data_IF_624246040245
#
_entry.id   IF_624246040245
#
_cell.length_a   1.000
_cell.length_b   1.000
_cell.length_c   1.000
_cell.angle_alpha   90.00
_cell.angle_beta   90.00
_cell.angle_gamma   90.00
#
_symmetry.space_group_name_H-M   'P 1'
#
loop_
_entity.id
_entity.type
_entity.pdbx_description
1 polymer ?
#
# COMPACT_ATOMS: atom_id res chain seq x y z
N UNK A 1 1.88 -9.99 14.34
CA UNK A 1 0.66 -10.97 13.19
C UNK A 1 1.31 -12.15 12.83
N UNK A 2 0.79 -13.05 12.35
CA UNK A 2 1.67 -14.29 12.36
C UNK A 2 1.96 -14.38 10.79
N UNK A 3 3.32 -14.79 10.35
CA UNK A 3 3.55 -14.97 9.06
C UNK A 3 3.65 -13.67 8.00
N UNK A 4 4.86 -13.36 8.66
CA UNK A 4 6.01 -12.93 8.51
C UNK A 4 6.04 -11.25 9.07
N UNK A 5 7.31 -10.81 8.00
CA UNK A 5 8.08 -9.35 8.39
C UNK A 5 7.17 -8.19 7.65
N UNK A 6 6.94 -7.46 8.28
CA UNK A 6 6.24 -6.24 7.66
C UNK A 6 7.36 -5.04 8.33
N UNK A 7 8.11 -5.09 9.02
CA UNK A 7 9.21 -3.32 9.20
C UNK A 7 9.99 -3.72 7.94
N UNK A 8 10.88 -2.18 8.00
CA UNK A 8 12.34 -2.76 7.08
C UNK A 8 12.97 -3.49 7.47
N UNK A 9 13.43 -4.58 6.32
CA UNK A 9 13.49 -4.06 4.89
C UNK A 9 12.11 -4.89 4.63
N UNK A 10 11.25 -5.45 5.20
CA UNK A 10 10.06 -6.19 4.77
C UNK A 10 9.52 -5.30 3.93
N UNK A 11 9.21 -4.04 4.45
CA UNK A 11 8.12 -3.09 4.47
C UNK A 11 6.86 -3.21 3.55
N UNK A 12 6.12 -3.51 4.86
CA UNK A 12 4.86 -4.12 4.31
C UNK A 12 4.05 -2.57 4.56
N UNK A 13 2.94 -2.74 4.42
CA UNK A 13 1.97 -1.10 4.08
C UNK A 13 0.69 -1.10 5.58
N UNK A 14 0.68 -0.10 6.13
CA UNK A 14 -0.21 0.03 7.46
C UNK A 14 -0.74 1.32 7.11
N UNK A 15 -2.28 1.09 7.68
CA UNK A 15 -3.00 2.55 7.93
C UNK A 15 -4.24 2.02 9.19
N UNK A 16 -4.02 3.48 9.67
CA UNK A 16 -5.65 3.22 10.51
C UNK A 16 -6.64 3.69 9.63
N UNK A 17 -8.15 2.81 10.15
CA UNK A 17 -9.16 2.88 9.46
C UNK A 17 -10.56 3.92 10.11
N UNK A 18 -10.71 4.54 8.97
CA UNK A 18 -11.58 5.72 9.21
C UNK A 18 -12.30 5.77 10.82
N UNK A 19 -12.27 6.60 11.35
CA UNK A 19 -12.84 6.16 13.02
C UNK A 19 -13.96 6.69 12.62
N UNK A 20 -14.67 6.08 13.10
CA UNK A 20 -16.74 7.06 13.28
C UNK A 20 -16.92 7.58 15.10
N UNK A 21 -17.27 8.75 14.75
CA UNK A 21 -16.89 9.92 15.78
C UNK A 21 -18.71 10.78 16.06
N UNK A 22 -19.73 9.73 15.50
CA UNK A 22 -20.76 10.19 16.02
C UNK A 22 -21.36 10.03 17.27
N UNK A 23 -22.19 11.51 17.18
CA UNK A 23 -22.01 11.89 18.52
C UNK A 23 -23.43 10.93 19.37
N UNK A 24 -22.94 10.28 20.19
CA UNK A 24 -23.43 9.69 21.76
C UNK A 24 -22.65 8.94 22.45
N UNK A 25 -21.78 7.92 21.69
CA UNK A 25 -21.03 7.39 22.67
C UNK A 25 -19.83 7.83 22.47
N UNK A 26 -18.95 8.43 23.15
CA UNK A 26 -17.87 9.72 23.88
C UNK A 26 -16.77 8.36 24.46
N UNK A 27 -17.24 7.11 25.06
CA UNK A 27 -16.46 6.71 25.74
C UNK A 27 -15.82 5.73 24.79
N UNK A 28 -16.10 5.10 23.93
CA UNK A 28 -15.22 4.11 23.11
C UNK A 28 -15.52 4.31 21.69
N UNK A 29 -14.20 4.69 20.97
CA UNK A 29 -14.13 5.00 19.46
C UNK A 29 -13.36 3.97 19.05
N UNK A 30 -14.10 3.05 18.26
CA UNK A 30 -13.40 1.92 17.74
C UNK A 30 -12.68 2.19 16.57
N UNK A 31 -11.30 1.75 17.30
CA UNK A 31 -10.15 2.39 16.32
C UNK A 31 -9.50 0.78 15.67
N UNK A 32 -9.26 0.77 14.10
CA UNK A 32 -8.86 -0.38 13.69
C UNK A 32 -7.69 -0.33 12.43
N UNK A 33 -6.52 -1.68 12.89
CA UNK A 33 -5.61 -0.95 12.10
C UNK A 33 -5.56 -2.11 10.77
N UNK A 34 -5.08 -1.88 10.15
CA UNK A 34 -5.08 -2.74 8.21
C UNK A 34 -3.46 -2.84 8.23
N UNK A 35 -2.91 -3.63 8.14
CA UNK A 35 -1.42 -4.04 7.39
C UNK A 35 -1.75 -4.89 6.68
N UNK A 36 -0.68 -4.87 5.39
CA UNK A 36 -0.28 -5.39 4.12
C UNK A 36 0.68 -5.94 4.26
N UNK A 37 0.93 -6.73 2.87
CA UNK A 37 2.32 -6.65 2.17
C UNK A 37 3.73 -7.24 3.20
N UNK A 38 4.43 -7.39 2.54
CA UNK A 38 5.92 -7.53 3.33
C UNK A 38 6.57 -9.29 2.86
N UNK A 39 7.36 -9.61 3.27
CA UNK A 39 8.23 -10.74 3.57
C UNK A 39 7.62 -11.84 4.38
N UNK A 40 7.83 -13.02 3.84
CA UNK A 40 7.28 -14.34 4.62
C UNK A 40 8.52 -14.70 5.15
N UNK A 41 9.84 -14.57 4.55
CA UNK A 41 11.23 -15.14 4.86
C UNK A 41 11.91 -14.40 5.72
N UNK A 42 12.73 -14.49 6.33
CA UNK A 42 13.78 -14.15 7.76
C UNK A 42 15.09 -13.23 7.22
N UNK A 43 15.31 -14.09 5.81
CA UNK A 43 16.63 -14.40 5.32
C UNK A 43 16.33 -13.50 3.93
N UNK A 44 15.31 -12.94 4.08
CA UNK A 44 14.85 -12.09 2.36
C UNK A 44 15.40 -10.93 2.33
N UNK A 45 16.52 -9.98 2.58
CA UNK A 45 17.38 -9.51 2.91
C UNK A 45 19.22 -9.80 2.16
N UNK A 46 19.29 -10.62 3.49
CA UNK A 46 20.19 -11.45 2.76
C UNK A 46 20.84 -12.06 1.42
N UNK A 47 19.59 -12.81 1.32
CA UNK A 47 19.56 -13.67 0.14
C UNK A 47 19.18 -12.53 -1.04
N UNK A 48 19.00 -11.26 -0.61
CA UNK A 48 18.76 -10.31 -2.41
C UNK A 48 20.15 -9.97 -2.66
N UNK A 49 21.43 -9.98 -1.29
CA UNK A 49 22.60 -9.68 -2.34
C UNK A 49 22.81 -11.17 -3.28
N UNK A 50 22.56 -12.23 -3.12
CA UNK A 50 22.66 -13.41 -3.57
C UNK A 50 21.79 -13.56 -5.21
N UNK A 51 20.75 -12.03 -5.52
CA UNK A 51 20.32 -12.33 -6.47
C UNK A 51 18.99 -12.84 -6.12
N UNK A 52 18.70 -13.44 -5.27
CA UNK A 52 17.22 -14.41 -4.63
C UNK A 52 16.63 -13.16 -3.97
N UNK A 53 14.94 -13.20 -4.88
CA UNK A 53 14.23 -11.92 -4.73
C UNK A 53 12.89 -12.86 -4.14
N UNK A 54 12.57 -13.64 -3.17
CA UNK A 54 11.60 -13.81 -2.60
C UNK A 54 10.09 -12.95 -3.48
N UNK A 55 9.03 -13.94 -3.26
CA UNK A 55 7.43 -13.23 -3.88
C UNK A 55 7.08 -12.72 -2.20
N UNK A 56 6.98 -11.02 -2.38
CA UNK A 56 6.08 -10.41 -1.13
C UNK A 56 4.91 -11.31 -0.71
N UNK A 57 4.62 -10.78 0.72
CA UNK A 57 3.35 -11.60 1.10
C UNK A 57 2.45 -10.71 0.37
N UNK A 58 1.05 -11.26 0.11
CA UNK A 58 -0.41 -11.47 -0.38
C UNK A 58 -1.11 -11.11 0.32
N UNK A 59 -0.88 -11.69 2.11
CA UNK A 59 -2.10 -11.61 3.18
C UNK A 59 -2.05 -9.91 3.70
N UNK A 60 -3.15 -10.05 4.29
CA UNK A 60 -3.56 -8.59 5.00
C UNK A 60 -4.02 -9.11 6.27
N UNK A 61 -4.12 -8.41 7.41
CA UNK A 61 -4.44 -8.17 8.26
C UNK A 61 -5.38 -7.03 8.94
N UNK A 62 -6.65 -7.61 9.97
CA UNK A 62 -7.11 -6.20 9.98
C UNK A 62 -7.02 -6.51 11.49
N UNK A 63 -6.98 -5.76 12.65
CA UNK A 63 -7.34 -5.79 14.49
C UNK A 63 -8.01 -4.69 14.51
N UNK A 64 -8.68 -4.70 15.64
CA UNK A 64 -9.32 -3.80 15.94
C UNK A 64 -8.75 -3.20 17.24
N UNK A 65 -8.06 -2.50 17.66
CA UNK A 65 -7.30 -2.66 18.67
C UNK A 65 -7.57 -2.10 19.89
N UNK A 66 -9.31 -1.13 20.12
CA UNK A 66 -9.46 -0.48 21.08
C UNK A 66 -10.49 -1.86 21.92
N UNK A 67 -10.67 -3.21 21.19
CA UNK A 67 -10.98 -4.58 21.74
C UNK A 67 -9.99 -4.77 23.04
N UNK A 68 -10.61 -5.55 23.95
CA UNK A 68 -10.18 -6.34 24.75
C UNK A 68 -9.49 -7.47 24.60
N UNK A 69 -9.84 -7.98 24.13
CA UNK A 69 -9.47 -8.99 22.94
C UNK A 69 -8.85 -8.60 21.32
N UNK A 70 -7.87 -8.84 21.31
CA UNK A 70 -6.95 -8.35 19.81
C UNK A 70 -6.70 -9.35 19.27
N UNK A 71 -7.61 -9.94 18.22
CA UNK A 71 -7.61 -10.85 17.16
C UNK A 71 -7.60 -9.87 16.14
N UNK A 72 -6.44 -10.98 15.01
CA UNK A 72 -5.56 -10.78 13.70
C UNK A 72 -6.75 -11.36 12.79
N UNK A 73 -7.92 -10.38 11.90
CA UNK A 73 -8.58 -11.01 10.57
C UNK A 73 -7.52 -10.98 9.42
N UNK A 74 -7.66 -11.91 9.69
CA UNK A 74 -6.59 -12.12 7.96
C UNK A 74 -7.31 -12.68 6.56
N UNK A 75 -6.91 -12.15 5.34
CA UNK A 75 -7.42 -12.48 4.31
C UNK A 75 -6.19 -12.29 3.57
N UNK A 76 -6.65 -12.41 1.71
CA UNK A 76 -5.73 -12.21 1.15
C UNK A 76 -6.02 -10.92 0.12
N UNK A 77 -4.64 -9.78 -0.24
CA UNK A 77 -5.03 -9.22 -1.18
C UNK A 77 -5.11 -9.62 -2.65
N UNK A 78 -5.63 -8.91 -3.55
CA UNK A 78 -5.49 -9.15 -5.33
C UNK A 78 -4.08 -8.90 -5.74
N UNK A 79 -3.18 -8.87 -5.25
CA UNK A 79 -1.24 -9.25 -5.48
C UNK A 79 -0.70 -9.12 -4.41
N UNK A 80 0.59 -9.95 -4.41
CA UNK A 80 1.52 -9.25 -3.23
C UNK A 80 2.05 -7.84 -3.50
N UNK A 81 2.36 -7.30 -2.38
CA UNK A 81 2.96 -5.37 -2.29
C UNK A 81 3.74 -5.84 -1.04
N UNK A 82 5.37 -5.11 -1.45
CA UNK A 82 5.97 -4.24 -0.19
C UNK A 82 6.25 -3.15 -1.21
N UNK A 83 6.72 -2.58 -0.19
CA UNK A 83 7.05 -0.95 -0.32
C UNK A 83 5.97 0.04 -1.50
N UNK A 84 4.84 -0.62 -0.64
CA UNK A 84 3.17 0.07 -1.26
C UNK A 84 3.06 1.09 -0.19
N UNK A 85 2.30 2.50 -0.41
CA UNK A 85 1.58 3.21 0.30
C UNK A 85 0.20 2.50 0.33
N UNK A 86 -0.31 2.89 1.48
CA UNK A 86 -2.11 3.52 1.59
C UNK A 86 -2.60 4.71 2.00
N UNK A 87 -3.39 4.87 1.47
CA UNK A 87 -3.80 6.42 1.60
C UNK A 87 -5.15 6.20 1.85
N UNK A 88 -6.00 6.69 3.02
CA UNK A 88 -7.27 6.65 3.44
C UNK A 88 -8.07 8.33 2.20
N UNK A 89 -8.88 7.26 1.51
CA UNK A 89 -10.14 8.44 0.65
C UNK A 89 -10.90 8.85 1.54
N UNK A 90 -11.44 10.48 1.12
CA UNK A 90 -12.73 10.97 1.37
C UNK A 90 -14.09 9.76 1.15
N UNK A 91 -13.78 8.58 0.67
CA UNK A 91 -14.85 8.03 0.58
C UNK A 91 -14.60 6.96 2.07
N UNK A 92 -13.98 7.27 2.54
CA UNK A 92 -13.55 6.24 3.70
C UNK A 92 -13.16 4.68 3.15
N UNK A 93 -12.32 4.59 2.11
CA UNK A 93 -11.90 3.30 1.01
C UNK A 93 -10.22 3.64 2.07
N UNK A 94 -9.74 2.51 1.33
CA UNK A 94 -7.77 2.79 1.32
C UNK A 94 -7.66 2.30 0.01
N UNK A 95 -6.70 3.36 -0.89
CA UNK A 95 -6.26 3.00 -1.79
C UNK A 95 -4.81 2.65 -1.54
N UNK A 96 -4.54 1.05 -2.09
CA UNK A 96 -3.20 0.51 -1.97
C UNK A 96 -2.75 0.58 -3.56
N UNK A 97 -1.12 1.59 -3.90
CA UNK A 97 -0.91 2.31 -4.78
C UNK A 97 0.42 1.58 -4.05
N UNK A 98 1.57 1.68 -5.40
CA UNK A 98 2.97 1.64 -5.38
C UNK A 98 3.50 -0.10 -4.87
N UNK A 99 4.86 0.22 -4.95
CA UNK A 99 5.46 -1.50 -4.39
C UNK A 99 5.76 -2.34 -4.81
N UNK A 100 6.32 -2.88 -5.01
CA UNK A 100 7.10 -4.43 -5.51
C UNK A 100 6.24 -5.69 -5.62
N UNK A 101 6.41 -6.66 -6.18
CA UNK A 101 5.58 -7.86 -5.87
C UNK A 101 7.09 -9.02 -5.41
N UNK A 102 7.85 -8.20 -5.39
CA UNK A 102 9.23 -9.88 -5.28
C UNK A 102 10.36 -8.58 -4.30
N UNK A 103 10.83 -9.17 -3.43
CA UNK A 103 12.19 -8.65 -3.09
C UNK A 103 12.25 -8.09 -1.80
N UNK A 104 12.91 -6.85 -1.72
CA UNK A 104 12.77 -6.18 -0.32
C UNK A 104 12.97 -4.83 -0.43
N UNK A 105 12.92 -3.50 0.32
CA UNK A 105 13.07 -2.47 0.87
C UNK A 105 15.30 -2.76 0.35
N UNK A 106 15.80 -1.62 0.19
CA UNK A 106 16.54 -1.17 0.09
C UNK A 106 17.05 -0.94 -1.81
N UNK A 107 18.36 -0.60 -1.94
CA UNK A 107 18.89 -0.28 -3.30
C UNK A 107 18.89 -1.48 -4.46
N UNK A 108 18.64 -1.62 -5.54
CA UNK A 108 18.90 -2.75 -6.09
C UNK A 108 17.99 -3.84 -6.04
N UNK A 109 17.44 -3.99 -4.67
CA UNK A 109 17.24 -5.06 -4.04
C UNK A 109 15.29 -6.12 -4.34
N UNK A 110 14.23 -4.76 -5.22
CA UNK A 110 13.13 -4.89 -5.60
C UNK A 110 13.04 -5.21 -7.18
N UNK A 111 12.07 -6.97 -7.19
CA UNK A 111 11.43 -6.90 -8.61
C UNK A 111 10.10 -7.01 -8.86
N UNK A 112 9.94 -7.10 -9.99
CA UNK A 112 8.42 -7.00 -10.61
C UNK A 112 7.60 -6.04 -9.73
N UNK A 113 7.62 -4.51 -10.05
CA UNK A 113 6.96 -3.51 -10.05
C UNK A 113 5.22 -4.29 -10.17
N UNK A 114 4.51 -3.39 -8.96
CA UNK A 114 3.53 -3.54 -8.61
C UNK A 114 2.31 -2.16 -9.40
N UNK A 115 2.24 -2.44 -10.53
CA UNK A 115 1.49 -1.49 -11.76
C UNK A 115 -0.01 -1.33 -11.10
N UNK A 116 -0.39 -2.36 -10.53
CA UNK A 116 -1.97 -2.50 -10.61
C UNK A 116 -2.33 -1.83 -9.35
N UNK A 117 -2.64 -0.57 -9.04
CA UNK A 117 -3.47 -0.28 -7.05
C UNK A 117 -5.11 -1.12 -7.42
N UNK A 118 -5.13 -0.86 -6.02
CA UNK A 118 -6.23 -1.40 -5.68
C UNK A 118 -7.01 -0.88 -4.38
N UNK A 119 -7.96 -0.27 -4.29
CA UNK A 119 -9.44 -0.24 -3.24
C UNK A 119 -9.44 -1.28 -2.35
N UNK A 120 -9.35 -1.14 -1.49
CA UNK A 120 -9.71 -1.80 0.00
C UNK A 120 -11.36 -1.28 0.46
N UNK A 121 -12.31 -1.85 0.59
CA UNK A 121 -13.35 -1.05 0.99
C UNK A 121 -13.71 -1.75 2.64
N UNK A 122 -13.50 -1.44 3.74
CA UNK A 122 -13.48 -1.68 5.47
C UNK A 122 -14.98 -1.93 5.32
N UNK A 123 -16.17 -1.75 4.42
CA UNK A 123 -17.14 -1.98 4.73
C UNK A 123 -18.27 -3.42 4.22
N UNK A 124 -17.71 -3.64 3.18
CA UNK A 124 -17.88 -4.66 2.61
C UNK A 124 -17.39 -5.97 2.84
N UNK A 125 -18.22 -7.25 2.77
CA UNK A 125 -17.38 -8.81 3.42
C UNK A 125 -16.50 -9.14 3.10
N UNK A 126 -15.91 -9.50 3.74
CA UNK A 126 -14.58 -10.46 3.36
C UNK A 126 -14.92 -11.58 2.55
N UNK A 127 -13.86 -11.16 1.56
CA UNK A 127 -13.36 -11.97 0.07
C UNK A 127 -13.73 -10.94 -0.77
N UNK A 128 -15.07 -9.82 -0.44
CA UNK A 128 -15.27 -8.99 -1.49
C UNK A 128 -14.50 -7.43 -1.20
N UNK A 129 -13.45 -7.09 -0.68
CA UNK A 129 -12.79 -5.94 -0.25
C UNK A 129 -12.62 -5.30 -0.92
N UNK A 130 -11.49 -6.15 -1.54
CA UNK A 130 -10.81 -5.33 -3.27
C UNK A 130 -10.97 -5.62 -4.14
N UNK A 131 -11.02 -4.41 -4.68
CA UNK A 131 -11.30 -4.14 -6.27
C UNK A 131 -9.87 -3.38 -7.45
N UNK A 132 -9.55 -4.03 -8.11
CA UNK A 132 -8.58 -3.67 -8.82
C UNK A 132 -8.97 -2.49 -9.54
N UNK A 133 -7.92 -1.61 -9.81
CA UNK A 133 -8.24 -0.35 -10.52
C UNK A 133 -7.12 -0.54 -12.16
N UNK A 134 -7.67 0.55 -12.22
CA UNK A 134 -6.42 0.65 -14.02
C UNK A 134 -4.79 0.69 -13.47
N UNK A 135 -4.49 -0.06 -14.19
CA UNK A 135 -2.54 -0.06 -14.02
C UNK A 135 -1.85 1.31 -14.56
N UNK A 136 -0.90 1.31 -13.72
CA UNK A 136 0.17 2.49 -14.41
C UNK A 136 0.92 1.57 -15.25
N UNK A 137 1.83 2.98 -16.04
CA UNK A 137 2.96 2.32 -16.85
C UNK A 137 4.36 2.75 -16.03
N UNK A 138 4.22 3.25 -14.77
CA UNK A 138 5.58 4.05 -14.11
C UNK A 138 6.11 2.84 -12.83
N UNK A 139 6.44 2.64 -13.04
CA UNK A 139 6.96 1.71 -11.51
C UNK A 139 7.54 2.69 -9.75
N UNK A 140 7.08 2.72 -9.31
CA UNK A 140 6.96 3.48 -7.88
C UNK A 140 7.01 2.71 -6.85
N UNK A 141 8.63 2.35 -6.13
CA UNK A 141 9.12 0.90 -5.44
C UNK A 141 10.12 2.05 -4.28
N UNK A 142 11.13 1.26 -3.57
CA UNK A 142 11.68 1.87 -3.12
C UNK A 142 11.45 3.37 -3.24
N UNK A 143 11.75 4.41 -2.07
CA UNK A 143 11.58 5.92 -2.15
C UNK A 143 10.41 6.86 -2.79
N UNK A 144 9.84 5.50 -3.48
CA UNK A 144 8.95 6.42 -3.31
C UNK A 144 7.30 6.74 -2.57
N UNK A 145 6.80 7.60 -3.05
CA UNK A 145 5.06 7.98 -1.75
C UNK A 145 4.14 8.41 -2.25
N UNK A 146 3.43 8.51 -2.00
CA UNK A 146 1.76 8.79 -2.12
C UNK A 146 1.07 9.67 -1.58
N UNK A 147 0.28 10.61 -1.64
CA UNK A 147 -0.59 11.48 -0.99
C UNK A 147 -1.72 11.85 -1.89
N UNK A 148 -3.00 12.36 -0.83
CA UNK A 148 -4.29 12.59 -1.24
C UNK A 148 -4.24 14.25 -1.66
N UNK A 149 -4.42 14.84 -2.43
CA UNK A 149 -4.46 15.89 -2.75
C UNK A 149 -5.65 16.46 -2.77
N UNK A 150 -6.33 17.81 -2.27
CA UNK A 150 -7.81 18.15 -2.09
C UNK A 150 -7.91 18.35 -3.70
N UNK A 151 -8.62 17.83 -4.45
CA UNK A 151 -9.37 18.67 -5.73
C UNK A 151 -9.95 19.48 -5.00
N UNK A 152 -9.34 21.00 -6.03
CA UNK A 152 -10.59 22.31 -6.09
C UNK A 152 -11.75 22.31 -7.15
N UNK A 153 -12.75 21.62 -7.50
CA UNK A 153 -13.00 21.93 -8.32
C UNK A 153 -14.62 22.06 -8.28
N UNK A 154 -15.01 23.04 -9.06
CA UNK A 154 -16.20 23.95 -9.60
C UNK A 154 -16.55 22.60 -10.87
N UNK A 155 -15.89 21.61 -11.04
CA UNK A 155 -16.38 20.30 -11.89
C UNK A 155 -15.87 19.16 -11.79
N UNK A 156 -17.00 18.44 -10.83
CA UNK A 156 -17.19 17.27 -10.87
C UNK A 156 -16.51 16.25 -8.90
N UNK A 157 -16.68 15.85 -7.93
CA UNK A 157 -16.01 15.53 -7.17
C UNK A 157 -15.33 13.93 -7.07
N UNK A 158 -14.32 14.17 -7.75
CA UNK A 158 -13.06 13.10 -7.70
C UNK A 158 -11.90 13.92 -6.90
N UNK A 159 -11.57 13.23 -5.87
CA UNK A 159 -10.16 13.41 -5.26
C UNK A 159 -9.51 12.73 -6.28
N UNK A 160 -8.15 13.19 -6.49
CA UNK A 160 -7.01 12.29 -7.32
C UNK A 160 -5.73 12.28 -6.40
N UNK A 161 -5.33 10.92 -5.62
CA UNK A 161 -4.07 10.52 -5.30
C UNK A 161 -3.11 10.68 -6.21
N UNK A 162 -2.15 11.46 -5.59
CA UNK A 162 -0.53 12.29 -6.59
C UNK A 162 0.67 11.14 -5.76
N UNK A 163 1.39 10.81 -6.70
CA UNK A 163 2.60 10.10 -6.29
C UNK A 163 3.91 11.05 -6.69
N UNK A 164 4.84 10.91 -5.27
CA UNK A 164 6.03 11.75 -5.58
C UNK A 164 7.29 11.00 -5.22
N UNK A 165 8.41 11.24 -5.43
CA UNK A 165 9.57 10.43 -5.51
C UNK A 165 11.02 11.88 -4.68
N UNK A 166 11.48 11.53 -3.81
CA UNK A 166 12.77 12.45 -3.87
C UNK A 166 13.97 11.73 -3.36
N UNK A 167 14.93 12.06 -4.83
CA UNK A 167 15.86 12.11 -4.37
C UNK A 167 16.70 12.29 -5.62
N UNK A 168 18.26 12.84 -5.47
CA UNK A 168 19.38 13.02 -6.67
C UNK A 168 20.00 12.25 -7.16
N UNK A 169 20.36 12.05 -8.39
CA UNK A 169 20.77 11.05 -8.97
C UNK A 169 22.39 10.69 -8.32
N UNK A 170 23.06 9.42 -8.34
CA UNK A 170 24.59 9.00 -8.70
C UNK A 170 24.91 7.77 -9.07
N UNK A 171 25.20 7.71 -10.61
CA UNK A 171 25.97 6.60 -10.88
C UNK A 171 25.19 6.23 -12.50
N UNK A 172 26.19 5.89 -13.55
CA UNK A 172 25.51 5.40 -14.99
C UNK A 172 25.09 4.11 -14.53
N UNK A 173 23.46 3.60 -15.23
CA UNK A 173 23.24 2.38 -15.26
C UNK A 173 22.19 1.27 -14.53
N UNK A 174 21.41 2.01 -13.95
CA UNK A 174 19.98 1.45 -13.01
C UNK A 174 19.23 1.67 -13.96
N UNK A 175 18.32 1.04 -14.59
CA UNK A 175 16.77 1.20 -15.41
C UNK A 175 15.70 1.70 -14.45
N UNK A 176 16.29 2.63 -13.50
CA UNK A 176 15.42 2.97 -12.28
C UNK A 176 14.26 4.60 -13.04
N UNK A 177 13.11 4.47 -13.07
CA UNK A 177 12.63 5.51 -13.06
C UNK A 177 12.96 6.96 -12.21
N UNK A 178 13.59 7.44 -12.79
CA UNK A 178 14.19 9.00 -12.48
C UNK A 178 12.90 10.16 -12.25
N UNK A 179 12.36 10.39 -12.15
CA UNK A 179 11.33 11.48 -12.37
C UNK A 179 10.26 11.58 -10.80
N UNK A 180 10.91 13.08 -10.35
CA UNK A 180 9.86 13.63 -9.84
C UNK A 180 9.28 14.37 -10.34
N UNK A 181 7.64 14.11 -10.53
CA UNK A 181 6.66 15.02 -11.25
C UNK A 181 5.07 14.75 -10.71
N UNK A 182 4.68 15.70 -10.03
CA UNK A 182 3.26 15.79 -10.14
C UNK A 182 2.35 14.94 -11.10
N UNK A 183 1.96 13.93 -11.12
CA UNK A 183 1.03 13.30 -11.94
C UNK A 183 -0.01 13.04 -11.12
N UNK A 184 -0.89 14.14 -12.22
CA UNK A 184 -2.75 13.89 -11.76
C UNK A 184 -2.92 12.72 -13.25
N UNK A 185 -2.21 11.76 -12.45
CA UNK A 185 -3.00 10.06 -12.91
C UNK A 185 -4.22 9.81 -12.30
N UNK A 186 -5.64 9.93 -13.18
CA UNK A 186 -7.07 9.12 -12.23
C UNK A 186 -6.39 7.57 -12.30
N UNK A 187 -5.66 7.37 -11.13
CA UNK A 187 -5.95 6.16 -10.63
C UNK A 187 -7.20 5.24 -10.21
N UNK A 188 -8.21 6.07 -9.65
CA UNK A 188 -9.55 5.52 -9.47
C UNK A 188 -10.30 4.80 -10.80
N UNK A 189 -10.19 5.23 -11.40
CA UNK A 189 -10.52 4.19 -12.42
C UNK A 189 -10.91 2.98 -12.93
N UNK A 190 -11.87 1.85 -12.36
CA UNK A 190 -12.11 0.57 -12.67
C UNK A 190 -10.93 -0.19 -13.77
N UNK A 191 -10.00 -1.37 -13.53
CA UNK A 191 -9.66 -1.97 -14.48
C UNK A 191 -10.63 -2.56 -15.60
N UNK A 192 -10.59 -2.40 -16.86
CA UNK A 192 -11.17 -2.93 -18.34
C UNK A 192 -10.93 -4.19 -17.81
#
# INVERSE_FOLDING_TARGET
MQGGHRNYPASGQSVLLPLKLHSGNQGNVAAEVLICGGSAHTDFYTKGNEGVHYVALQDYGRMRITDLNLVWKRDLMPSPRLMGDMLLLPSSDVLLINGAKRGSSGWGFARNPNFTPAIYNPRVKRGERFRKLAPTTIPRMYHSTATVLQDDKSSSPATTPTTGTSMKPNGPGGSEAQWAWSLNHRCLDPAQ
#
